data_IF_348980236558
#
_entry.id   IF_348980236558
#
_cell.length_a   1.000
_cell.length_b   1.000
_cell.length_c   1.000
_cell.angle_alpha   90.00
_cell.angle_beta   90.00
_cell.angle_gamma   90.00
#
_symmetry.space_group_name_H-M   'P 1'
#
loop_
_entity.id
_entity.type
_entity.pdbx_description
1 polymer ?
#
# COMPACT_ATOMS: atom_id res chain seq x y z
N UNK A 1 13.39 -40.23 21.03
CA UNK A 1 11.95 -40.75 21.06
C UNK A 1 11.60 -39.73 22.38
N UNK A 2 10.98 -39.18 23.03
CA UNK A 2 10.06 -38.21 21.74
C UNK A 2 10.15 -36.92 21.57
N UNK A 3 9.92 -36.36 20.55
CA UNK A 3 9.19 -34.76 20.74
C UNK A 3 7.61 -34.72 21.00
N UNK A 4 7.73 -33.77 21.92
CA UNK A 4 6.29 -33.36 21.33
C UNK A 4 6.14 -32.34 21.73
N UNK A 5 5.57 -31.20 20.75
CA UNK A 5 4.97 -29.54 20.41
C UNK A 5 5.13 -28.76 21.64
N UNK A 6 5.60 -27.53 21.30
CA UNK A 6 5.39 -26.09 21.52
C UNK A 6 4.52 -25.66 20.49
N UNK A 7 3.51 -25.04 21.21
CA UNK A 7 2.30 -24.74 19.97
C UNK A 7 3.33 -23.12 19.72
N UNK A 8 3.89 -22.93 18.82
CA UNK A 8 3.60 -21.11 18.47
C UNK A 8 2.32 -20.96 17.56
N UNK A 9 1.25 -20.42 18.86
CA UNK A 9 0.64 -19.67 17.88
C UNK A 9 0.66 -18.68 17.69
N UNK A 10 0.94 -18.23 16.47
CA UNK A 10 1.35 -17.54 15.98
C UNK A 10 -0.12 -16.20 16.37
N UNK A 11 0.38 -15.14 17.06
CA UNK A 11 -0.19 -14.03 17.32
C UNK A 11 -0.96 -13.56 15.45
N UNK A 12 -1.70 -14.17 15.11
CA UNK A 12 -2.50 -13.55 13.79
C UNK A 12 -3.41 -12.64 14.75
N UNK A 13 -3.03 -11.22 14.46
CA UNK A 13 -3.92 -10.43 15.02
C UNK A 13 -4.90 -10.38 13.78
N UNK A 14 -6.38 -11.12 14.02
CA UNK A 14 -7.51 -11.01 13.46
C UNK A 14 -7.79 -9.53 13.63
N UNK A 15 -7.48 -8.54 12.46
CA UNK A 15 -8.47 -7.01 12.25
C UNK A 15 -9.76 -7.63 11.85
N UNK A 16 -10.92 -8.33 12.37
CA UNK A 16 -11.74 -8.80 11.69
C UNK A 16 -12.84 -7.49 11.74
N UNK A 17 -12.47 -5.92 12.06
CA UNK A 17 -12.84 -4.94 11.61
C UNK A 17 -13.36 -4.07 10.27
N UNK A 18 -14.04 -4.56 9.63
CA UNK A 18 -14.42 -3.48 8.42
C UNK A 18 -14.56 -2.54 8.67
N UNK A 19 -14.08 -1.31 8.62
CA UNK A 19 -14.74 0.11 8.23
C UNK A 19 -16.02 0.43 7.67
N UNK A 20 -16.10 -0.48 6.70
CA UNK A 20 -17.34 -0.30 5.87
C UNK A 20 -18.43 -1.41 6.45
N UNK A 21 -18.05 -2.21 7.25
CA UNK A 21 -19.10 -3.23 8.28
C UNK A 21 -20.48 -2.68 8.27
N UNK A 22 -21.31 -3.01 7.56
CA UNK A 22 -22.41 -2.98 7.75
C UNK A 22 -23.17 -2.94 9.25
N UNK A 23 -22.48 -3.97 9.90
CA UNK A 23 -22.57 -4.30 11.53
C UNK A 23 -22.37 -3.05 12.52
N UNK A 24 -21.81 -2.24 12.21
CA UNK A 24 -20.85 -1.46 12.91
C UNK A 24 -21.75 0.23 13.48
N UNK A 25 -22.59 0.21 12.48
CA UNK A 25 -23.60 1.18 12.67
C UNK A 25 -25.45 1.28 12.27
N UNK A 26 -26.14 0.50 13.02
CA UNK A 26 -27.22 0.51 13.06
C UNK A 26 -28.17 1.83 12.18
N UNK A 27 -29.42 1.35 11.74
CA UNK A 27 -30.58 2.19 11.65
C UNK A 27 -30.68 3.48 12.77
N UNK A 28 -31.16 3.21 14.28
CA UNK A 28 -31.05 3.94 15.10
C UNK A 28 -30.13 5.14 14.90
N UNK A 29 -28.77 4.89 14.67
CA UNK A 29 -28.08 5.59 14.67
C UNK A 29 -27.87 6.71 13.83
N UNK A 30 -28.48 6.39 12.77
CA UNK A 30 -29.27 8.12 12.06
C UNK A 30 -30.55 8.91 12.34
N UNK A 31 -31.27 8.27 13.07
CA UNK A 31 -32.12 8.85 14.10
C UNK A 31 -31.12 10.02 14.92
N UNK A 32 -29.78 9.79 15.74
CA UNK A 32 -29.00 10.10 16.52
C UNK A 32 -29.38 11.69 15.52
N UNK A 33 -28.29 11.34 14.31
CA UNK A 33 -27.97 12.56 13.80
C UNK A 33 -29.19 13.49 13.40
N UNK A 34 -30.35 13.34 13.73
CA UNK A 34 -31.17 14.25 13.61
C UNK A 34 -31.65 15.12 14.51
N UNK A 35 -31.12 14.46 15.83
CA UNK A 35 -31.29 15.02 17.26
C UNK A 35 -30.31 16.10 17.29
N UNK A 36 -28.76 15.36 16.98
CA UNK A 36 -27.80 15.95 16.98
C UNK A 36 -27.05 17.25 16.41
N UNK A 37 -27.81 17.23 15.58
CA UNK A 37 -27.67 18.24 14.47
C UNK A 37 -28.71 19.14 14.80
N UNK A 38 -29.72 19.11 15.27
CA UNK A 38 -31.39 19.84 15.27
C UNK A 38 -32.10 19.87 13.68
N UNK A 39 -32.21 19.34 12.53
CA UNK A 39 -32.12 18.95 11.79
C UNK A 39 -33.41 17.99 11.59
N UNK A 40 -34.28 18.73 10.30
CA UNK A 40 -35.29 18.12 9.79
C UNK A 40 -34.96 17.37 8.52
N UNK A 41 -34.09 17.46 8.15
CA UNK A 41 -33.76 16.77 6.78
C UNK A 41 -32.23 16.54 6.67
N UNK A 42 -32.05 15.34 6.02
CA UNK A 42 -30.43 14.59 6.10
C UNK A 42 -30.37 14.28 4.56
N UNK A 43 -29.24 15.44 3.48
CA UNK A 43 -28.70 14.74 2.60
C UNK A 43 -28.10 13.35 2.54
N UNK A 44 -28.10 12.87 1.56
CA UNK A 44 -27.37 11.55 1.30
C UNK A 44 -27.09 11.63 0.36
N UNK A 45 -25.29 11.26 0.14
CA UNK A 45 -24.50 11.36 -1.10
C UNK A 45 -23.38 10.81 -1.21
N UNK A 46 -23.17 10.41 -2.60
CA UNK A 46 -22.55 9.39 -2.71
C UNK A 46 -20.69 10.05 -2.80
N UNK A 47 -19.67 8.83 -2.87
CA UNK A 47 -18.55 8.98 -2.61
C UNK A 47 -18.03 10.21 -3.33
N UNK A 48 -18.43 10.75 -4.45
CA UNK A 48 -18.49 12.01 -5.29
C UNK A 48 -19.03 13.09 -5.00
N UNK A 49 -19.51 13.40 -4.13
CA UNK A 49 -20.13 14.44 -3.21
C UNK A 49 -21.78 14.35 -4.41
N UNK A 50 -22.09 13.54 -4.90
CA UNK A 50 -23.48 14.28 -5.68
C UNK A 50 -24.74 13.26 -4.93
N UNK A 51 -25.77 14.25 -4.95
CA UNK A 51 -27.06 13.95 -3.62
C UNK A 51 -27.49 12.78 -4.53
N UNK A 52 -27.56 12.06 -3.51
CA UNK A 52 -28.74 10.36 -3.96
C UNK A 52 -30.01 10.29 -3.84
N UNK A 53 -29.80 11.07 -2.73
CA UNK A 53 -31.32 11.21 -2.30
C UNK A 53 -31.20 12.07 -0.58
N UNK A 54 -32.40 12.30 0.00
CA UNK A 54 -32.71 13.67 1.16
C UNK A 54 -33.60 12.52 2.23
N UNK A 55 -32.98 12.11 3.29
CA UNK A 55 -33.70 11.67 4.43
C UNK A 55 -34.53 12.66 5.19
N UNK A 56 -35.80 11.93 5.14
CA UNK A 56 -36.68 12.89 6.47
C UNK A 56 -36.95 12.49 7.42
N UNK A 57 -36.56 13.55 8.97
CA UNK A 57 -36.49 12.81 9.99
C UNK A 57 -38.05 12.12 10.56
N UNK A 58 -39.22 12.52 9.77
CA UNK A 58 -40.27 11.52 9.62
C UNK A 58 -40.51 10.03 9.26
N UNK A 59 -39.78 10.04 8.42
CA UNK A 59 -39.70 8.94 7.37
C UNK A 59 -38.93 8.19 8.19
N UNK A 60 -37.60 8.53 8.66
CA UNK A 60 -36.75 7.58 9.33
C UNK A 60 -37.29 7.22 10.66
N UNK A 61 -37.85 7.53 12.04
CA UNK A 61 -38.58 7.57 12.72
C UNK A 61 -40.05 6.90 12.53
N UNK A 62 -40.89 6.66 11.30
CA UNK A 62 -41.91 5.80 10.60
C UNK A 62 -41.13 4.50 11.09
N UNK A 63 -40.29 4.49 10.09
CA UNK A 63 -39.29 2.92 9.47
C UNK A 63 -38.75 2.86 11.35
N UNK A 64 -38.14 2.88 11.75
CA UNK A 64 -37.45 2.72 13.11
C UNK A 64 -38.67 1.94 13.86
N UNK A 65 -40.22 2.82 14.32
CA UNK A 65 -41.73 2.16 14.45
C UNK A 65 -41.67 0.49 14.49
N UNK A 66 -40.95 0.25 13.04
CA UNK A 66 -41.58 -1.07 12.99
C UNK A 66 -39.98 -2.17 13.09
N UNK A 67 -39.56 -2.35 14.40
CA UNK A 67 -38.66 -3.09 14.84
C UNK A 67 -38.05 -4.46 14.64
N UNK A 68 -38.97 -5.40 14.40
CA UNK A 68 -39.13 -6.39 14.00
C UNK A 68 -38.07 -6.59 12.35
N UNK A 69 -38.53 -5.28 11.79
CA UNK A 69 -38.15 -5.67 10.52
C UNK A 69 -37.01 -4.33 10.40
N UNK A 70 -36.63 -3.66 11.03
CA UNK A 70 -35.11 -2.89 11.04
C UNK A 70 -34.16 -4.17 11.77
N UNK A 71 -34.25 -4.85 12.90
CA UNK A 71 -33.83 -5.75 13.09
C UNK A 71 -32.65 -6.38 12.13
N UNK A 72 -33.20 -6.58 10.89
CA UNK A 72 -32.87 -7.57 9.60
C UNK A 72 -32.07 -6.97 8.69
N UNK A 73 -32.26 -5.63 8.53
CA UNK A 73 -32.01 -4.59 7.83
C UNK A 73 -30.92 -3.97 8.02
N UNK A 74 -29.91 -4.24 6.70
CA UNK A 74 -28.32 -3.02 7.06
C UNK A 74 -28.73 -1.92 6.87
N UNK A 75 -27.85 -1.06 7.16
CA UNK A 75 -27.77 0.39 7.06
C UNK A 75 -28.03 0.76 5.24
N UNK A 76 -27.20 0.21 5.19
CA UNK A 76 -27.30 0.95 3.68
C UNK A 76 -28.55 0.69 3.37
N UNK A 77 -29.43 -0.91 3.09
CA UNK A 77 -30.54 -1.17 2.78
C UNK A 77 -31.97 0.23 3.11
N UNK A 78 -31.27 -0.01 4.73
CA UNK A 78 -32.17 1.12 4.98
C UNK A 78 -31.99 2.82 4.76
N UNK A 79 -31.32 3.18 4.33
CA UNK A 79 -31.04 3.98 4.06
C UNK A 79 -31.26 4.68 2.43
N UNK A 80 -30.97 3.48 1.45
CA UNK A 80 -31.26 3.65 0.44
C UNK A 80 -32.46 3.59 0.61
N UNK A 81 -33.62 2.93 0.43
CA UNK A 81 -34.97 3.00 0.60
C UNK A 81 -35.54 4.33 1.69
N UNK A 82 -34.73 4.99 2.28
CA UNK A 82 -35.74 6.13 2.36
C UNK A 82 -35.14 7.35 1.93
N UNK A 83 -34.00 7.12 1.53
CA UNK A 83 -33.45 8.37 0.78
C UNK A 83 -34.40 9.01 -0.20
N UNK A 84 -35.44 10.05 -0.33
CA UNK A 84 -36.19 10.01 -0.88
C UNK A 84 -35.44 11.41 -2.19
N UNK A 85 -35.95 11.80 -3.43
CA UNK A 85 -35.80 12.95 -4.21
C UNK A 85 -36.75 13.63 -3.72
N UNK A 86 -36.06 14.83 -3.71
CA UNK A 86 -36.82 16.19 -3.47
C UNK A 86 -36.53 17.18 -4.76
N UNK A 87 -37.87 17.82 -4.82
CA UNK A 87 -38.06 19.10 -5.87
C UNK A 87 -37.48 20.04 -4.86
N UNK A 88 -36.96 21.18 -5.45
CA UNK A 88 -36.42 22.59 -5.37
C UNK A 88 -37.98 22.91 -4.28
N UNK A 89 -39.24 22.70 -4.80
CA UNK A 89 -40.56 23.15 -4.20
C UNK A 89 -40.47 22.23 -2.53
N UNK A 90 -40.11 21.00 -3.04
CA UNK A 90 -40.37 20.15 -1.47
C UNK A 90 -39.17 20.72 -0.67
N UNK A 91 -38.03 21.28 -0.95
CA UNK A 91 -37.28 21.66 0.21
C UNK A 91 -37.07 23.29 0.48
N UNK A 92 -38.43 24.05 0.05
CA UNK A 92 -38.88 25.51 0.60
C UNK A 92 -39.03 25.80 1.84
N UNK A 93 -39.86 24.52 2.78
CA UNK A 93 -40.13 24.29 4.29
C UNK A 93 -38.57 25.04 4.74
N UNK A 94 -37.62 24.14 4.30
CA UNK A 94 -36.16 24.25 4.36
C UNK A 94 -35.03 25.15 4.47
N UNK A 95 -35.58 26.24 3.75
CA UNK A 95 -34.93 27.09 3.38
C UNK A 95 -34.47 28.30 4.82
N UNK A 96 -34.79 28.17 5.72
CA UNK A 96 -34.23 28.81 7.21
C UNK A 96 -33.04 28.25 7.39
N UNK A 97 -32.95 26.86 7.58
CA UNK A 97 -31.55 26.35 7.61
C UNK A 97 -30.16 25.95 6.71
N UNK A 98 -29.25 26.46 7.41
CA UNK A 98 -28.24 27.48 6.79
C UNK A 98 -27.03 26.61 6.75
N UNK A 99 -26.84 25.25 7.64
CA UNK A 99 -26.33 24.43 6.91
C UNK A 99 -26.81 22.94 7.18
N UNK A 100 -26.67 21.90 6.38
CA UNK A 100 -26.91 20.70 6.92
C UNK A 100 -25.84 19.58 6.58
N UNK A 101 -25.87 18.41 7.90
CA UNK A 101 -25.29 17.56 8.04
C UNK A 101 -25.28 16.62 6.82
N UNK A 102 -24.48 16.28 6.15
CA UNK A 102 -24.64 15.01 5.15
C UNK A 102 -23.63 13.53 5.14
N UNK A 103 -24.33 13.08 5.13
CA UNK A 103 -24.44 11.17 5.14
C UNK A 103 -24.08 10.48 3.68
N UNK A 104 -23.10 9.93 4.02
CA UNK A 104 -22.84 8.30 2.89
C UNK A 104 -24.22 7.10 3.23
N UNK A 105 -24.23 6.54 2.74
CA UNK A 105 -24.99 5.47 2.42
C UNK A 105 -25.27 4.60 3.78
N UNK A 106 -23.72 4.73 4.40
CA UNK A 106 -23.47 4.07 5.54
C UNK A 106 -23.39 4.91 6.94
N UNK A 107 -24.27 5.74 6.49
CA UNK A 107 -24.90 6.55 7.99
C UNK A 107 -23.43 7.24 8.63
N UNK A 108 -22.25 7.29 8.04
CA UNK A 108 -21.13 8.29 8.11
C UNK A 108 -21.54 9.50 7.23
N UNK A 109 -20.77 10.75 8.73
CA UNK A 109 -20.78 12.04 8.43
C UNK A 109 -19.96 12.42 7.39
N UNK A 110 -20.14 12.93 6.09
CA UNK A 110 -19.40 13.46 5.20
C UNK A 110 -18.77 14.62 5.23
N UNK A 111 -19.59 15.86 6.21
CA UNK A 111 -19.39 16.89 6.34
C UNK A 111 -20.40 17.68 6.36
N UNK A 112 -20.53 18.98 5.90
CA UNK A 112 -21.80 19.83 6.12
C UNK A 112 -21.50 20.69 4.80
N UNK A 113 -23.00 20.62 4.32
CA UNK A 113 -23.58 21.40 2.82
C UNK A 113 -24.03 22.54 3.44
N UNK A 114 -23.84 24.15 3.01
CA UNK A 114 -24.83 25.18 2.93
C UNK A 114 -25.92 24.88 1.85
N UNK A 115 -26.85 25.43 2.45
CA UNK A 115 -27.91 25.92 1.86
C UNK A 115 -28.56 25.47 0.29
N UNK A 116 -27.48 26.47 -0.10
CA UNK A 116 -26.75 26.89 -1.50
C UNK A 116 -26.63 25.50 -2.27
N UNK A 117 -25.61 25.02 -1.52
CA UNK A 117 -25.42 23.23 -2.33
C UNK A 117 -26.45 22.38 -2.51
N UNK A 118 -27.23 22.11 -1.42
CA UNK A 118 -28.00 21.47 -1.39
C UNK A 118 -29.55 21.45 -2.24
N UNK A 119 -29.75 23.11 -2.38
CA UNK A 119 -30.85 23.55 -3.32
C UNK A 119 -30.21 23.36 -4.82
N UNK A 120 -28.88 23.64 -4.92
CA UNK A 120 -28.22 23.39 -6.69
C UNK A 120 -28.30 21.92 -6.64
N UNK A 121 -27.61 21.19 -5.98
CA UNK A 121 -28.14 19.14 -5.96
C UNK A 121 -29.09 18.76 -6.42
N UNK A 122 -30.31 19.76 -5.63
CA UNK A 122 -31.60 19.04 -6.10
C UNK A 122 -31.79 19.19 -7.97
N UNK A 123 -31.58 20.40 -8.24
CA UNK A 123 -31.94 20.38 -9.87
C UNK A 123 -31.07 20.13 -10.79
N UNK A 124 -29.87 19.42 -10.19
CA UNK A 124 -28.91 18.35 -10.98
C UNK A 124 -29.12 17.37 -11.07
N UNK A 125 -29.80 16.83 -10.00
CA UNK A 125 -30.22 14.94 -9.67
C UNK A 125 -31.54 14.45 -11.25
N UNK A 126 -31.93 15.43 -11.56
CA UNK A 126 -32.74 14.79 -12.65
C UNK A 126 -32.48 13.84 -14.00
N UNK A 127 -31.17 13.93 -13.70
CA UNK A 127 -30.77 12.87 -14.98
C UNK A 127 -30.00 11.67 -14.80
N UNK A 128 -29.56 11.41 -13.71
CA UNK A 128 -28.86 9.83 -13.79
C UNK A 128 -30.09 9.06 -12.49
N UNK A 129 -29.69 7.60 -13.02
CA UNK A 129 -31.19 7.13 -12.45
C UNK A 129 -29.90 6.14 -10.83
N UNK A 130 -30.06 6.69 -9.47
CA UNK A 130 -29.55 6.96 -8.49
C UNK A 130 -28.64 5.03 -8.14
N UNK A 131 -30.10 4.05 -8.33
CA UNK A 131 -29.92 2.82 -7.84
C UNK A 131 -28.20 2.40 -8.86
N UNK A 132 -28.13 2.49 -9.97
CA UNK A 132 -26.94 2.29 -10.57
C UNK A 132 -25.75 2.84 -10.23
N UNK A 133 -26.11 4.06 -10.17
CA UNK A 133 -24.54 4.47 -9.09
C UNK A 133 -24.42 3.98 -7.69
N UNK A 134 -25.29 3.85 -6.96
CA UNK A 134 -25.47 3.43 -5.79
C UNK A 134 -24.70 1.86 -6.03
N UNK A 135 -25.07 0.81 -6.66
CA UNK A 135 -25.37 -0.34 -7.01
C UNK A 135 -23.38 -0.56 -7.19
N UNK A 136 -23.08 0.43 -8.19
CA UNK A 136 -21.56 1.14 -8.53
C UNK A 136 -20.58 1.30 -7.51
N UNK A 137 -20.79 1.86 -6.48
CA UNK A 137 -20.22 2.82 -5.40
C UNK A 137 -20.15 1.74 -4.37
N UNK A 138 -20.92 0.48 -4.88
CA UNK A 138 -21.37 -0.86 -3.42
C UNK A 138 -20.04 -1.51 -3.63
N UNK A 139 -20.10 -1.64 -5.20
CA UNK A 139 -18.95 -2.55 -6.16
C UNK A 139 -17.56 -2.10 -5.78
N UNK A 140 -17.56 -0.80 -5.99
CA UNK A 140 -16.09 0.19 -6.74
C UNK A 140 -15.64 -0.14 -4.94
N UNK A 141 -16.19 0.26 -3.56
CA UNK A 141 -16.40 0.25 -2.03
C UNK A 141 -15.71 -1.27 -1.98
N UNK A 142 -16.49 -2.25 -2.41
CA UNK A 142 -16.03 -3.96 -1.97
C UNK A 142 -14.69 -4.41 -2.75
N UNK A 143 -14.78 -3.91 -3.95
CA UNK A 143 -13.33 -4.20 -4.71
C UNK A 143 -12.02 -3.43 -4.04
N UNK A 144 -12.04 -2.05 -3.70
CA UNK A 144 -11.49 -1.22 -2.76
C UNK A 144 -11.11 -2.23 -1.66
N UNK A 145 -12.30 -2.80 -0.81
CA UNK A 145 -11.69 -3.44 0.32
C UNK A 145 -11.18 -4.84 0.03
N UNK A 146 -11.57 -5.65 -1.13
CA UNK A 146 -11.20 -6.84 -1.44
C UNK A 146 -8.91 -6.41 -1.67
N UNK A 147 -9.02 -5.55 -1.93
CA UNK A 147 -7.74 -4.90 -2.45
C UNK A 147 -7.01 -4.47 -1.18
N UNK A 148 -7.75 -3.71 -0.21
CA UNK A 148 -6.77 -3.64 1.47
C UNK A 148 -6.48 -5.10 1.56
N UNK A 149 -7.36 -6.01 2.15
CA UNK A 149 -7.35 -7.15 2.49
C UNK A 149 -6.18 -7.86 2.14
N UNK A 150 -5.89 -8.33 0.43
CA UNK A 150 -5.07 -8.75 -0.16
C UNK A 150 -4.16 -8.05 0.15
N UNK A 151 -4.03 -6.61 0.01
CA UNK A 151 -2.21 -6.20 0.61
C UNK A 151 -1.93 -6.40 2.07
N UNK A 152 -2.58 -6.54 2.67
CA UNK A 152 -2.30 -6.47 4.36
C UNK A 152 -1.96 -8.37 4.46
N UNK A 153 -2.08 -8.83 3.59
CA UNK A 153 -1.95 -10.50 4.04
C UNK A 153 -1.09 -10.48 2.69
N UNK A 154 -0.37 -9.78 2.14
CA UNK A 154 1.38 -9.90 1.59
C UNK A 154 2.13 -9.90 2.05
N UNK A 155 2.78 -11.58 2.67
CA UNK A 155 4.08 -11.71 3.69
C UNK A 155 5.02 -11.07 3.25
N UNK A 156 4.93 -9.50 2.81
CA UNK A 156 6.04 -9.24 2.79
C UNK A 156 5.52 -6.78 3.21
N UNK A 157 6.54 -6.62 3.94
CA UNK A 157 6.51 -5.24 4.28
C UNK A 157 5.63 -3.89 2.93
N UNK A 158 4.63 -3.56 2.84
CA UNK A 158 4.27 -2.70 1.91
C UNK A 158 4.30 -1.46 2.01
N UNK A 159 4.58 -0.51 1.15
CA UNK A 159 4.41 1.05 1.68
C UNK A 159 3.70 1.83 0.01
N UNK A 160 2.73 1.91 -0.53
CA UNK A 160 2.22 3.01 -1.24
C UNK A 160 2.37 4.53 -0.90
N UNK A 161 2.67 5.10 -2.23
CA UNK A 161 2.73 6.56 -2.42
C UNK A 161 1.91 6.86 -3.89
N UNK A 162 1.10 8.10 -3.76
CA UNK A 162 0.86 8.63 -4.68
C UNK A 162 1.82 9.34 -6.13
N UNK A 163 1.30 9.97 -7.11
CA UNK A 163 2.02 10.55 -8.01
C UNK A 163 2.74 11.76 -7.30
N UNK A 164 2.12 12.23 -6.43
CA UNK A 164 2.49 13.34 -5.25
C UNK A 164 3.79 12.93 -3.96
N UNK A 165 3.96 11.65 -4.37
CA UNK A 165 4.52 11.00 -3.06
C UNK A 165 3.97 11.11 -1.33
N UNK A 166 2.70 11.15 -1.74
CA UNK A 166 1.64 11.05 -0.46
C UNK A 166 1.45 9.77 -0.37
N UNK A 167 1.37 9.25 1.09
CA UNK A 167 1.39 7.66 1.57
C UNK A 167 -0.73 7.66 1.28
N UNK A 168 -0.55 6.63 0.74
CA UNK A 168 -1.98 6.18 0.16
C UNK A 168 -1.80 4.69 1.24
N UNK A 169 -1.51 3.64 1.54
CA UNK A 169 -1.31 2.60 2.09
C UNK A 169 -0.13 1.81 2.77
N UNK A 170 0.18 1.21 4.14
CA UNK A 170 0.40 0.11 4.12
C UNK A 170 0.60 -0.64 5.06
N UNK A 171 1.20 -1.90 5.05
CA UNK A 171 0.38 -3.02 5.51
C UNK A 171 1.00 -3.25 7.23
N UNK A 172 0.55 -4.01 7.98
CA UNK A 172 1.01 -4.53 9.41
C UNK A 172 2.84 -4.63 9.13
N UNK A 173 3.12 -5.49 8.48
CA UNK A 173 4.04 -5.47 8.34
C UNK A 173 5.22 -4.75 7.88
N UNK A 174 5.11 -3.48 7.30
CA UNK A 174 6.20 -2.75 7.28
C UNK A 174 6.06 -1.73 8.68
N UNK A 175 4.56 -1.93 9.21
CA UNK A 175 4.69 -0.97 10.64
C UNK A 175 5.78 -1.92 12.05
N UNK A 176 5.35 -3.23 11.55
CA UNK A 176 6.42 -3.96 12.68
C UNK A 176 7.75 -3.44 12.33
N UNK A 177 8.34 -4.04 10.68
CA UNK A 177 9.59 -3.27 10.49
C UNK A 177 9.97 -2.05 11.20
N UNK A 178 8.98 -1.54 10.86
CA UNK A 178 9.57 0.18 11.35
C UNK A 178 9.33 0.29 12.93
N UNK A 179 8.72 0.16 13.48
CA UNK A 179 8.87 -0.02 14.88
C UNK A 179 9.93 -0.70 15.40
N UNK A 180 10.31 -1.83 15.00
CA UNK A 180 11.44 -2.23 15.55
C UNK A 180 12.22 -1.84 15.11
N UNK A 181 12.90 -1.11 13.92
CA UNK A 181 13.79 -0.23 13.52
C UNK A 181 14.11 1.07 14.45
N UNK A 182 13.01 1.74 14.35
CA UNK A 182 12.89 3.22 14.75
C UNK A 182 12.48 3.28 16.43
N UNK A 183 11.68 2.24 17.02
CA UNK A 183 11.73 2.41 18.44
C UNK A 183 9.94 3.69 18.37
N UNK A 184 9.25 4.03 17.28
CA UNK A 184 8.36 4.64 17.37
C UNK A 184 7.60 3.99 16.47
N UNK A 185 5.96 4.66 16.34
CA UNK A 185 5.19 4.40 15.28
C UNK A 185 5.24 5.20 14.13
N UNK A 186 5.00 4.74 13.16
CA UNK A 186 4.85 5.19 11.76
C UNK A 186 4.07 6.51 11.76
N UNK A 187 5.04 7.29 11.26
CA UNK A 187 4.24 8.58 10.52
C UNK A 187 4.48 8.63 9.24
N UNK A 188 3.22 8.76 8.65
CA UNK A 188 3.32 8.95 7.06
C UNK A 188 4.05 9.80 6.79
N UNK A 189 4.26 11.29 7.11
CA UNK A 189 4.94 12.53 6.44
C UNK A 189 6.45 12.15 7.24
N UNK A 190 7.02 11.17 8.10
CA UNK A 190 8.27 11.00 8.42
C UNK A 190 8.55 9.97 7.25
N UNK A 191 7.81 9.03 6.85
CA UNK A 191 8.18 8.19 6.08
C UNK A 191 8.39 8.77 4.57
N UNK A 192 7.57 9.49 4.19
CA UNK A 192 7.37 10.08 3.01
C UNK A 192 8.42 11.11 2.87
N UNK A 193 9.47 11.87 3.79
CA UNK A 193 10.33 12.67 4.01
C UNK A 193 11.91 11.51 3.89
N UNK A 194 11.41 10.14 4.50
CA UNK A 194 13.09 9.35 4.38
C UNK A 194 12.79 8.91 3.10
N UNK A 195 11.71 8.65 2.27
CA UNK A 195 11.80 7.90 1.23
C UNK A 195 12.17 9.27 -0.20
N UNK A 196 11.78 10.20 0.01
CA UNK A 196 12.37 10.99 -0.83
C UNK A 196 13.90 11.61 -0.58
N UNK A 197 14.60 11.23 0.68
CA UNK A 197 15.85 12.28 0.67
C UNK A 197 16.76 11.44 0.08
N UNK A 198 17.60 12.16 -1.23
CA UNK A 198 18.28 10.94 -1.40
C UNK A 198 19.69 10.90 -0.93
N UNK A 199 19.92 11.87 -0.03
CA UNK A 199 21.11 11.53 1.16
C UNK A 199 20.92 10.33 1.93
N UNK A 200 19.59 9.70 2.03
CA UNK A 200 19.57 8.59 3.39
C UNK A 200 19.23 7.36 1.87
N UNK A 201 19.02 7.16 0.60
CA UNK A 201 18.56 6.47 -0.28
C UNK A 201 19.77 6.28 -1.28
N UNK A 202 20.28 4.66 -0.96
CA UNK A 202 21.17 4.43 -1.89
C UNK A 202 20.86 3.93 -2.83
N UNK A 203 21.23 3.65 -4.05
CA UNK A 203 20.81 2.71 -5.79
C UNK A 203 21.87 1.93 -5.34
N UNK A 204 21.47 0.53 -5.25
CA UNK A 204 22.05 -0.37 -6.01
C UNK A 204 21.51 -1.07 -7.41
N UNK A 205 22.37 -1.72 -8.15
CA UNK A 205 21.77 -2.25 -9.66
C UNK A 205 22.75 -3.49 -9.17
N UNK A 206 22.36 -4.90 -9.25
CA UNK A 206 22.20 -6.08 -9.08
C UNK A 206 22.72 -6.75 -10.43
N UNK A 207 23.74 -7.24 -11.05
CA UNK A 207 24.70 -6.94 -11.85
C UNK A 207 24.35 -7.98 -12.82
N UNK A 208 23.19 -9.29 -12.43
CA UNK A 208 22.79 -10.10 -12.88
C UNK A 208 21.43 -10.33 -13.71
N UNK A 209 20.71 -9.41 -12.17
CA UNK A 209 18.89 -9.27 -12.67
C UNK A 209 18.39 -7.99 -13.29
N UNK A 210 19.42 -7.09 -13.30
CA UNK A 210 18.70 -5.88 -14.26
C UNK A 210 17.62 -4.56 -13.01
N UNK A 211 17.42 -5.76 -11.61
CA UNK A 211 16.88 -5.00 -10.74
C UNK A 211 17.42 -3.81 -10.24
N UNK A 212 16.63 -3.05 -10.10
CA UNK A 212 17.76 -1.55 -9.28
C UNK A 212 16.55 -1.96 -7.41
N UNK A 213 17.33 -2.03 -7.12
CA UNK A 213 17.27 -1.66 -5.25
C UNK A 213 16.99 -0.35 -4.61
N UNK A 214 16.81 0.01 -3.74
CA UNK A 214 17.55 0.93 -2.88
C UNK A 214 17.57 0.47 -1.61
N UNK A 215 18.58 0.99 -0.94
CA UNK A 215 19.51 1.42 1.08
C UNK A 215 18.82 1.99 1.32
N UNK A 216 17.93 2.07 2.44
CA UNK A 216 17.87 3.05 3.09
C UNK A 216 18.78 3.08 4.61
N UNK A 217 19.17 4.39 4.57
CA UNK A 217 20.63 4.45 5.71
C UNK A 217 19.62 4.35 7.28
N UNK A 218 18.85 5.07 7.03
CA UNK A 218 17.79 5.38 8.94
C UNK A 218 17.14 3.96 9.14
N UNK A 219 16.65 3.35 8.25
CA UNK A 219 15.60 2.15 8.51
C UNK A 219 16.90 0.93 8.67
N UNK A 220 17.88 1.02 7.72
CA UNK A 220 18.53 -0.06 7.42
C UNK A 220 18.23 -1.10 7.03
N UNK A 221 17.50 -0.57 5.73
CA UNK A 221 16.63 -1.96 5.14
C UNK A 221 16.82 -1.74 3.48
N UNK A 222 16.79 -2.55 2.50
CA UNK A 222 16.79 -2.87 1.11
C UNK A 222 14.90 -2.76 0.94
N UNK A 223 14.78 -2.09 0.39
CA UNK A 223 13.62 -1.56 -0.84
C UNK A 223 13.51 -1.70 -2.44
N UNK A 224 12.67 -1.84 -3.02
CA UNK A 224 12.45 -2.34 -4.24
C UNK A 224 11.08 -1.15 -4.35
N UNK A 225 11.74 -0.25 -6.08
CA UNK A 225 10.06 0.82 -5.83
C UNK A 225 9.83 0.45 -7.10
N UNK A 226 8.15 0.22 -7.20
CA UNK A 226 7.78 -0.66 -8.55
C UNK A 226 6.32 0.63 -9.00
N UNK A 227 6.87 1.21 -9.90
CA UNK A 227 6.23 2.27 -10.14
C UNK A 227 4.57 2.06 -10.42
N UNK A 228 3.90 2.11 -9.94
CA UNK A 228 2.09 1.81 -10.30
C UNK A 228 1.68 2.50 -11.17
N UNK A 229 0.92 1.75 -12.59
CA UNK A 229 0.34 2.75 -13.60
C UNK A 229 -1.19 2.59 -13.86
N UNK A 230 -1.50 3.96 -14.52
CA UNK A 230 -3.26 3.77 -14.87
C UNK A 230 -3.78 4.35 -16.11
N UNK A 231 -3.74 3.45 -16.71
CA UNK A 231 -3.68 3.83 -18.47
C UNK A 231 -2.72 4.21 -19.36
N UNK A 232 -1.59 3.66 -18.63
CA UNK A 232 -0.18 3.91 -19.26
C UNK A 232 0.31 5.38 -18.46
N UNK A 233 0.15 5.82 -17.47
CA UNK A 233 0.46 6.94 -16.81
C UNK A 233 1.03 6.53 -15.68
N UNK A 234 2.27 6.96 -15.08
CA UNK A 234 2.46 6.66 -13.48
C UNK A 234 1.47 7.21 -13.08
N UNK A 235 0.53 6.27 -11.85
CA UNK A 235 -0.39 6.92 -10.71
C UNK A 235 0.23 7.13 -9.45
N UNK A 236 1.82 6.20 -9.35
CA UNK A 236 2.20 6.39 -8.10
C UNK A 236 3.23 5.16 -7.67
N UNK A 237 3.87 4.70 -7.01
CA UNK A 237 4.59 3.58 -6.37
C UNK A 237 4.22 2.54 -5.35
N UNK A 238 4.33 1.48 -5.56
CA UNK A 238 4.53 0.50 -4.83
C UNK A 238 5.67 0.69 -4.64
N UNK A 239 6.18 0.15 -3.05
CA UNK A 239 7.08 -0.22 -1.88
C UNK A 239 7.11 -1.46 -1.56
N UNK A 240 8.40 -2.20 -1.85
CA UNK A 240 8.25 -3.53 -1.04
C UNK A 240 10.21 -3.35 0.11
N UNK A 241 9.58 -3.11 1.45
CA UNK A 241 10.60 -3.84 2.03
C UNK A 241 11.04 -4.87 2.21
N UNK A 242 12.46 -5.35 2.27
CA UNK A 242 12.86 -6.93 2.59
C UNK A 242 13.85 -6.82 3.88
N UNK A 243 13.28 -7.60 4.85
CA UNK A 243 14.35 -6.99 6.15
C UNK A 243 15.80 -8.42 6.13
N UNK A 244 15.33 -8.88 4.98
CA UNK A 244 16.71 -9.30 4.56
C UNK A 244 17.77 -8.80 3.92
N UNK A 245 18.62 -8.23 4.36
CA UNK A 245 19.66 -8.01 3.25
C UNK A 245 19.67 -8.82 2.09
N UNK A 246 19.52 -8.33 0.76
CA UNK A 246 20.59 -8.98 0.30
C UNK A 246 21.77 -8.45 -0.01
N UNK A 247 21.93 -7.84 0.97
CA UNK A 247 23.27 -7.72 0.97
C UNK A 247 24.18 -9.12 1.54
N UNK A 248 23.11 -10.35 2.12
CA UNK A 248 24.11 -11.32 2.14
C UNK A 248 24.24 -12.06 1.00
N UNK A 249 24.70 -11.15 -0.12
CA UNK A 249 25.41 -10.95 -0.91
C UNK A 249 26.57 -9.87 -0.76
N UNK A 250 26.46 -10.01 0.40
CA UNK A 250 27.84 -9.39 1.10
C UNK A 250 28.78 -9.91 -0.32
N UNK A 251 29.79 -9.43 -0.70
CA UNK A 251 30.26 -10.41 -1.96
C UNK A 251 31.23 -11.22 -1.35
N UNK A 252 30.59 -12.49 -1.67
CA UNK A 252 31.35 -13.79 -0.46
C UNK A 252 32.12 -14.50 -1.39
N UNK A 253 33.54 -14.04 -1.19
CA UNK A 253 34.56 -14.75 -2.13
C UNK A 253 34.39 -16.32 -1.33
N UNK A 254 34.05 -17.08 -1.95
CA UNK A 254 33.80 -18.31 -1.29
C UNK A 254 35.53 -18.55 -0.40
N UNK A 255 35.67 -18.79 0.87
CA UNK A 255 36.78 -19.22 1.50
C UNK A 255 37.44 -18.16 2.07
N UNK A 256 37.36 -16.78 2.16
CA UNK A 256 37.85 -15.42 2.57
C UNK A 256 36.70 -14.82 3.47
N UNK A 257 37.59 -15.04 4.89
CA UNK A 257 36.81 -14.08 5.58
C UNK A 257 37.19 -12.37 5.36
N UNK A 258 36.44 -11.79 5.58
CA UNK A 258 36.62 -10.14 4.62
C UNK A 258 36.70 -9.03 6.51
N UNK A 259 36.22 -9.55 7.55
CA UNK A 259 36.27 -8.80 8.43
C UNK A 259 37.95 -8.23 9.09
N UNK A 260 37.82 -7.33 9.67
CA UNK A 260 39.03 -6.62 9.93
C UNK A 260 40.83 -7.01 8.87
N UNK A 261 39.98 -6.73 7.40
CA UNK A 261 41.38 -6.25 6.63
C UNK A 261 41.05 -4.81 6.17
N UNK A 262 41.56 -4.54 5.38
CA UNK A 262 42.28 -3.48 4.88
C UNK A 262 41.15 -3.48 3.95
N UNK A 263 41.40 -2.08 3.09
CA UNK A 263 39.88 -1.57 2.10
C UNK A 263 40.94 -2.47 0.30
N UNK A 264 42.29 -2.17 1.14
CA UNK A 264 43.89 -2.85 -0.43
C UNK A 264 43.28 -4.34 -0.54
N UNK A 265 42.88 -4.86 1.06
CA UNK A 265 42.98 -6.95 1.01
C UNK A 265 41.46 -6.88 0.37
N UNK A 266 40.54 -6.33 0.89
CA UNK A 266 39.24 -6.74 -0.01
C UNK A 266 39.12 -6.74 -1.43
N UNK A 267 39.70 -5.10 -2.15
CA UNK A 267 40.04 -4.88 -3.18
C UNK A 267 40.77 -6.73 -4.48
N UNK A 268 41.78 -6.63 -3.57
CA UNK A 268 42.90 -7.41 -3.84
C UNK A 268 42.15 -8.80 -4.15
N UNK A 269 41.03 -9.18 -2.64
CA UNK A 269 40.39 -10.64 -2.64
C UNK A 269 39.52 -10.64 -3.68
N UNK A 270 38.54 -9.50 -4.18
CA UNK A 270 37.71 -9.49 -5.02
C UNK A 270 38.38 -9.88 -6.47
N UNK A 271 38.92 -9.00 -6.69
CA UNK A 271 39.99 -8.91 -7.58
C UNK A 271 40.03 -10.18 -8.31
N UNK A 272 41.02 -10.68 -7.29
CA UNK A 272 41.16 -12.38 -7.20
C UNK A 272 40.54 -13.13 -8.08
N UNK A 273 39.13 -13.30 -6.90
CA UNK A 273 37.95 -13.99 -7.17
C UNK A 273 37.23 -13.78 -8.80
N UNK A 274 36.89 -12.60 -9.03
CA UNK A 274 36.46 -12.41 -10.86
C UNK A 274 37.59 -12.59 -11.73
N UNK A 275 38.73 -13.03 -11.64
CA UNK A 275 39.87 -13.44 -12.35
C UNK A 275 39.89 -14.72 -12.75
N UNK A 276 39.74 -15.76 -11.41
CA UNK A 276 38.97 -17.03 -11.28
C UNK A 276 38.22 -17.45 -12.01
N UNK A 277 37.10 -16.86 -11.59
CA UNK A 277 35.35 -17.01 -12.51
C UNK A 277 35.87 -16.98 -13.62
N UNK A 278 36.51 -15.84 -14.25
CA UNK A 278 36.17 -15.70 -15.67
C UNK A 278 37.13 -16.59 -16.41
N UNK A 279 38.08 -16.75 -15.87
CA UNK A 279 38.81 -17.94 -16.41
C UNK A 279 38.52 -19.60 -16.65
N UNK A 280 37.92 -20.01 -15.37
CA UNK A 280 37.01 -21.19 -15.35
C UNK A 280 35.91 -21.03 -16.04
N UNK A 281 35.00 -20.04 -16.77
CA UNK A 281 33.95 -19.82 -17.33
C UNK A 281 34.11 -19.86 -18.90
N UNK A 282 35.42 -19.36 -19.25
CA UNK A 282 36.23 -19.27 -20.17
C UNK A 282 37.90 -20.00 -20.65
N UNK A 283 37.01 -21.01 -21.85
CA UNK A 283 38.30 -22.06 -22.30
C UNK A 283 39.44 -21.25 -22.24
N UNK A 284 39.58 -20.13 -23.06
CA UNK A 284 40.86 -19.42 -23.47
C UNK A 284 40.93 -17.90 -22.73
N UNK A 285 42.25 -17.94 -22.43
CA UNK A 285 42.33 -15.92 -21.68
C UNK A 285 42.01 -15.15 -22.45
N UNK A 286 42.15 -14.80 -24.01
CA UNK A 286 41.49 -14.21 -24.95
C UNK A 286 39.94 -13.89 -24.62
N UNK A 287 39.17 -14.95 -24.08
CA UNK A 287 37.58 -14.83 -24.08
C UNK A 287 37.60 -13.93 -22.73
N UNK A 288 38.45 -14.50 -21.65
CA UNK A 288 38.41 -14.19 -20.44
C UNK A 288 38.83 -12.45 -19.99
N UNK A 289 39.37 -12.17 -20.71
CA UNK A 289 40.08 -11.02 -20.67
C UNK A 289 38.38 -9.66 -21.83
N UNK A 290 38.42 -10.44 -23.02
CA UNK A 290 37.23 -10.05 -23.04
C UNK A 290 36.30 -9.57 -22.14
N UNK A 291 35.59 -10.71 -21.69
CA UNK A 291 34.56 -10.66 -20.75
C UNK A 291 34.98 -9.82 -18.94
N UNK A 292 36.02 -9.63 -18.78
CA UNK A 292 36.61 -9.15 -17.88
C UNK A 292 36.86 -7.10 -18.22
N UNK A 293 36.55 -6.98 -19.69
CA UNK A 293 36.76 -5.92 -20.58
C UNK A 293 38.06 -5.35 -20.23
N UNK A 294 38.97 -5.98 -20.06
CA UNK A 294 40.94 -5.50 -19.77
C UNK A 294 41.98 -6.25 -21.12
N UNK A 295 42.68 -5.54 -21.21
CA UNK A 295 43.67 -6.13 -22.26
C UNK A 295 44.21 -7.15 -21.57
N UNK A 296 44.56 -8.08 -22.69
CA UNK A 296 45.61 -9.04 -22.56
C UNK A 296 46.70 -9.53 -21.38
N UNK A 297 47.56 -8.01 -22.18
CA UNK A 297 48.46 -7.87 -21.25
C UNK A 297 48.21 -7.48 -19.94
N UNK A 298 47.01 -7.16 -19.57
CA UNK A 298 46.29 -6.40 -18.14
C UNK A 298 45.96 -7.96 -17.35
N UNK A 299 45.32 -9.07 -18.38
CA UNK A 299 45.30 -9.79 -17.66
C UNK A 299 46.47 -10.57 -17.39
N UNK A 300 47.04 -10.84 -17.89
CA UNK A 300 48.35 -11.91 -17.62
C UNK A 300 49.19 -11.31 -16.25
N UNK A 301 49.36 -10.05 -16.36
CA UNK A 301 49.88 -9.38 -15.17
C UNK A 301 49.15 -9.46 -13.99
N UNK A 302 47.48 -9.41 -13.92
CA UNK A 302 47.06 -9.56 -12.63
C UNK A 302 46.96 -11.27 -12.51
N UNK A 303 46.78 -12.42 -13.29
CA UNK A 303 47.28 -13.23 -13.17
C UNK A 303 48.47 -13.89 -12.51
N UNK A 304 49.78 -13.39 -13.07
CA UNK A 304 51.02 -13.42 -12.32
C UNK A 304 50.69 -12.42 -10.70
N UNK A 305 50.61 -11.53 -10.19
CA UNK A 305 50.16 -10.88 -9.28
C UNK A 305 49.43 -11.93 -8.28
N UNK A 306 48.32 -12.46 -8.59
CA UNK A 306 47.96 -13.31 -7.28
C UNK A 306 47.98 -14.62 -7.81
N UNK A 307 49.18 -15.13 -8.37
CA UNK A 307 49.58 -16.61 -8.12
C UNK A 307 48.60 -17.84 -8.70
N UNK A 308 47.66 -17.10 -9.68
CA UNK A 308 46.65 -18.02 -10.09
C UNK A 308 47.02 -19.24 -10.94
N UNK A 309 46.88 -20.75 -10.41
CA UNK A 309 47.21 -21.28 -11.61
C UNK A 309 46.23 -22.34 -11.54
N UNK A 310 46.34 -22.32 -12.68
CA UNK A 310 45.18 -23.06 -13.52
C UNK A 310 44.85 -24.69 -13.65
N UNK A 311 44.52 -24.64 -13.08
CA UNK A 311 43.74 -25.91 -12.78
C UNK A 311 42.85 -26.38 -14.32
N UNK A 312 43.39 -27.22 -15.06
CA UNK A 312 42.80 -27.63 -15.88
C UNK A 312 41.20 -28.86 -15.64
N UNK A 313 40.57 -28.16 -15.77
CA UNK A 313 39.28 -29.55 -15.84
C UNK A 313 39.58 -31.23 -16.66
N UNK A 314 39.74 -31.92 -15.70
CA UNK A 314 39.90 -33.26 -16.73
C UNK A 314 38.82 -33.12 -17.13
N UNK A 315 38.71 -33.60 -18.02
CA UNK A 315 37.63 -34.17 -19.83
C UNK A 315 37.25 -35.63 -18.58
N UNK A 316 36.23 -35.54 -18.27
CA UNK A 316 35.33 -36.67 -17.99
C UNK A 316 35.03 -37.29 -19.52
N UNK A 317 35.85 -38.35 -19.51
CA UNK A 317 35.54 -39.41 -20.54
C UNK A 317 34.01 -39.83 -20.37
#
# INVERSE_FOLDING_TARGET
MSEDNRNTESDTKEFEENPFDHQNKRPEDVVRLFYLHDVPVIPVVSKRGMLLGILRKENVIAELSDIERVEKLKIDEFITRLAARMSFDDLLPYGKIKEFIVINIFGEEQGTWSRLQLFSACDTSRGSAPEAEIRKQQEDQALEWMIYLILEHIPRALYALNSNGSTIFYNSHFEDIFTEKLKKEVDPKHVEKLLSDPSKNELFAEINDNDLYFYNSELELFYEKVPLLSSGKKSGFLIFFDNKSKADNSFKIPGVDLRGKSLQEIIDSVERHMLVEALRNNAAHDKAAVSLKISKQALASKIKKFGINETKKQKSK
#
